data_IF_603596976779
#
_entry.id   IF_603596976779
#
_cell.length_a   1.000
_cell.length_b   1.000
_cell.length_c   1.000
_cell.angle_alpha   90.00
_cell.angle_beta   90.00
_cell.angle_gamma   90.00
#
_symmetry.space_group_name_H-M   'P 1'
#
loop_
_entity.id
_entity.type
_entity.pdbx_description
1 polymer ?
#
# COMPACT_ATOMS: atom_id res chain seq x y z
N UNK A 1 4.07 -11.89 4.50
CA UNK A 1 3.82 -10.54 4.18
C UNK A 1 4.88 -10.20 2.93
N UNK A 2 4.22 -9.64 1.96
CA UNK A 2 4.67 -9.32 0.66
C UNK A 2 5.23 -8.10 0.42
N UNK A 3 5.12 -7.11 1.24
CA UNK A 3 5.80 -6.21 1.70
C UNK A 3 5.50 -5.06 3.03
N UNK A 4 6.40 -4.47 3.53
CA UNK A 4 6.91 -3.55 4.97
C UNK A 4 7.70 -2.31 4.27
N UNK A 5 7.02 -1.32 5.28
CA UNK A 5 7.70 0.20 4.74
C UNK A 5 7.27 1.35 6.03
N UNK A 6 8.41 1.75 6.38
CA UNK A 6 8.50 2.70 7.75
C UNK A 6 7.49 3.79 7.80
N UNK A 7 6.57 4.31 8.55
CA UNK A 7 6.57 5.97 8.18
C UNK A 7 7.54 6.68 8.58
N UNK A 8 7.93 8.22 8.30
CA UNK A 8 9.32 8.58 8.20
C UNK A 8 9.49 8.75 9.80
N UNK A 9 8.90 8.41 10.73
CA UNK A 9 9.62 9.18 12.17
C UNK A 9 9.94 7.79 12.42
N UNK A 10 9.61 5.86 12.12
CA UNK A 10 9.91 5.21 12.25
C UNK A 10 9.22 4.46 13.33
N UNK A 11 7.88 5.15 14.00
CA UNK A 11 6.74 4.76 14.72
C UNK A 11 5.52 3.86 14.20
N UNK A 12 5.65 3.73 13.27
CA UNK A 12 4.26 3.04 12.49
C UNK A 12 4.94 1.99 11.47
N UNK A 13 4.35 0.78 11.26
CA UNK A 13 5.23 -0.64 10.01
C UNK A 13 3.43 -0.28 9.42
N UNK A 14 3.62 0.19 7.82
CA UNK A 14 2.56 -0.50 6.81
C UNK A 14 2.77 -1.90 6.61
N UNK A 15 2.02 -2.88 6.33
CA UNK A 15 2.07 -4.14 5.52
C UNK A 15 1.20 -4.53 4.41
N UNK A 16 1.32 -5.02 3.67
CA UNK A 16 0.88 -6.29 2.77
C UNK A 16 1.07 -7.60 2.85
N UNK A 17 -0.39 -8.92 2.84
CA UNK A 17 0.03 -9.48 3.10
C UNK A 17 -0.47 -10.65 2.01
N UNK A 18 -0.54 -11.96 2.11
CA UNK A 18 -1.07 -13.00 0.89
C UNK A 18 -2.79 -13.21 0.89
N UNK A 19 -3.46 -12.80 2.45
CA UNK A 19 -4.49 -12.42 3.00
C UNK A 19 -5.38 -11.32 2.41
N UNK A 20 -4.60 -10.48 1.63
CA UNK A 20 -5.23 -9.32 0.38
C UNK A 20 -5.59 -7.77 1.72
N UNK A 21 -4.71 -8.40 2.65
CA UNK A 21 -5.21 -7.24 4.39
C UNK A 21 -3.59 -6.44 3.88
N UNK A 22 -4.39 -4.81 3.75
CA UNK A 22 -2.97 -3.77 4.23
C UNK A 22 -3.24 -3.55 5.63
N UNK A 23 -2.44 -3.83 6.50
CA UNK A 23 -1.57 -3.23 8.22
C UNK A 23 -1.09 -1.84 8.47
N UNK A 24 -1.63 -1.31 9.52
CA UNK A 24 -0.29 -0.53 9.88
C UNK A 24 -0.23 -1.08 11.34
N UNK A 25 0.44 -1.03 11.84
CA UNK A 25 1.27 -2.02 13.16
C UNK A 25 1.73 -0.81 13.94
N UNK A 26 1.42 -0.79 15.03
CA UNK A 26 2.78 -0.36 15.91
C UNK A 26 3.53 -1.41 16.66
N UNK A 27 4.55 -1.35 16.18
CA UNK A 27 5.35 -2.61 17.11
C UNK A 27 6.07 -2.44 18.14
N UNK A 28 6.15 -1.08 18.59
CA UNK A 28 5.80 -0.80 20.53
C UNK A 28 4.95 -1.90 21.05
N UNK A 29 3.69 -1.17 20.80
CA UNK A 29 2.53 -2.04 21.29
C UNK A 29 2.34 -3.62 21.19
N UNK A 30 3.20 -3.90 19.90
CA UNK A 30 2.73 -5.35 19.71
C UNK A 30 1.39 -5.45 19.34
N UNK A 31 0.94 -4.70 18.38
CA UNK A 31 -0.41 -4.40 17.78
C UNK A 31 -1.02 -4.64 16.30
N UNK A 32 -1.75 -4.59 16.09
CA UNK A 32 -2.27 -4.08 14.60
C UNK A 32 -2.80 -3.13 14.82
N UNK A 33 -2.36 -1.84 14.57
CA UNK A 33 -3.62 -0.44 14.74
C UNK A 33 -4.80 -0.20 13.91
N UNK A 34 -4.37 -0.29 12.34
CA UNK A 34 -5.67 -0.32 12.00
C UNK A 34 -5.27 -1.68 10.72
N UNK A 35 -6.73 -1.67 10.29
CA UNK A 35 -6.81 -3.03 9.20
C UNK A 35 -7.47 -2.83 8.23
N UNK A 36 -7.32 -2.87 6.75
CA UNK A 36 -8.59 -3.28 6.05
C UNK A 36 -7.69 -3.75 4.90
N UNK A 37 -9.53 -4.27 3.96
CA UNK A 37 -9.04 -5.46 2.91
C UNK A 37 -8.22 -4.31 1.77
N UNK A 38 -7.15 -4.85 0.93
CA UNK A 38 -6.12 -4.38 0.39
C UNK A 38 -6.37 -4.94 -0.71
N UNK A 39 -5.83 -4.98 -2.11
CA UNK A 39 -6.19 -5.84 -3.29
C UNK A 39 -6.53 -7.21 -3.74
N UNK A 40 -7.32 -7.27 -4.29
CA UNK A 40 -8.23 -8.29 -4.55
C UNK A 40 -7.64 -9.70 -5.32
N UNK A 41 -6.50 -9.23 -6.11
CA UNK A 41 -5.77 -9.76 -7.32
C UNK A 41 -4.93 -11.09 -6.35
N UNK A 42 -4.49 -11.99 -7.08
CA UNK A 42 -3.38 -13.08 -6.94
C UNK A 42 -2.39 -12.98 -6.28
N UNK A 43 -1.65 -11.55 -7.38
CA UNK A 43 -0.39 -11.55 -7.29
C UNK A 43 0.06 -10.52 -6.49
N UNK A 44 0.92 -10.21 -5.91
CA UNK A 44 1.38 -9.83 -4.46
C UNK A 44 1.48 -7.80 -5.31
N UNK A 45 0.28 -7.87 -3.95
CA UNK A 45 0.82 -5.91 -3.88
C UNK A 45 1.97 -5.36 -2.85
N UNK A 46 2.32 -4.08 -3.44
CA UNK A 46 3.55 -3.26 -2.65
C UNK A 46 2.63 -2.00 -1.87
N UNK A 47 3.13 -1.92 -0.90
CA UNK A 47 2.63 -0.83 0.28
C UNK A 47 3.85 -0.14 -0.07
N UNK A 48 3.85 1.59 -0.10
CA UNK A 48 5.08 2.49 0.81
C UNK A 48 4.23 3.64 1.51
N UNK A 49 4.46 4.12 2.51
CA UNK A 49 4.19 5.39 3.27
C UNK A 49 4.52 6.25 2.46
N UNK A 50 3.54 7.53 2.28
CA UNK A 50 4.10 8.68 1.41
C UNK A 50 3.97 10.24 2.40
N UNK A 51 2.95 10.10 3.49
CA UNK A 51 2.90 10.89 4.60
C UNK A 51 2.13 10.73 5.64
N UNK A 52 2.93 11.11 6.82
CA UNK A 52 2.10 10.96 7.99
C UNK A 52 1.42 9.92 8.21
N UNK A 53 -0.33 10.10 7.91
CA UNK A 53 -1.88 9.73 6.97
C UNK A 53 -1.68 9.15 6.13
N UNK A 54 -0.57 9.37 5.24
CA UNK A 54 -1.06 8.63 3.70
C UNK A 54 -0.44 7.33 3.03
N UNK A 55 -0.57 6.14 2.93
CA UNK A 55 -0.17 5.03 2.55
C UNK A 55 -0.40 5.17 0.67
N UNK A 56 0.41 4.23 0.24
CA UNK A 56 0.04 3.95 -1.06
C UNK A 56 0.50 2.61 -1.58
N UNK A 57 -0.30 1.83 -2.43
CA UNK A 57 0.06 0.53 -2.47
C UNK A 57 0.02 0.29 -4.00
N UNK A 58 0.63 -0.51 -4.10
CA UNK A 58 0.32 -0.81 -5.92
C UNK A 58 0.20 -2.25 -6.02
N UNK A 59 -0.73 -2.84 -7.23
CA UNK A 59 -0.62 -3.84 -6.90
C UNK A 59 -1.80 -4.54 -8.07
N UNK A 60 -3.06 -5.85 -8.04
CA UNK A 60 -3.87 -6.43 -9.17
C UNK A 60 -4.92 -6.49 -8.93
N UNK A 61 -6.08 -5.79 -9.41
CA UNK A 61 -7.48 -6.16 -9.47
C UNK A 61 -7.78 -7.58 -9.71
N UNK A 62 -9.43 -8.37 -9.16
CA UNK A 62 -9.20 -9.75 -9.10
C UNK A 62 -9.06 -9.82 -11.03
N UNK A 63 -9.45 -8.80 -11.90
CA UNK A 63 -9.26 -9.72 -13.44
C UNK A 63 -8.20 -8.99 -14.14
N UNK A 64 -6.68 -9.19 -13.46
CA UNK A 64 -5.51 -9.23 -13.41
C UNK A 64 -4.94 -7.61 -13.83
N UNK A 65 -5.92 -6.78 -13.94
CA UNK A 65 -5.01 -5.83 -14.10
C UNK A 65 -4.26 -4.99 -12.98
N UNK A 66 -3.32 -4.39 -13.64
CA UNK A 66 -2.79 -3.74 -12.37
C UNK A 66 -3.29 -2.18 -11.71
N UNK A 67 -3.04 -1.99 -10.84
CA UNK A 67 -3.72 -0.93 -10.32
C UNK A 67 -3.25 -0.51 -8.82
N UNK A 68 -3.09 1.12 -8.92
CA UNK A 68 -2.48 1.55 -7.99
C UNK A 68 -3.67 2.36 -6.91
N UNK A 69 -3.83 2.36 -5.19
CA UNK A 69 -4.59 2.76 -4.59
C UNK A 69 -4.31 3.78 -3.51
N UNK A 70 -4.79 5.21 -3.33
CA UNK A 70 -4.26 6.16 -2.07
C UNK A 70 -4.81 5.67 -1.33
N UNK A 71 -4.44 5.70 0.17
CA UNK A 71 -5.12 5.49 1.15
C UNK A 71 -4.60 6.54 2.51
N UNK A 72 -5.97 6.88 3.09
CA UNK A 72 -5.79 7.94 4.44
C UNK A 72 -6.27 6.91 5.33
N UNK A 73 -4.90 7.23 6.86
CA UNK A 73 -5.73 6.89 7.79
C UNK A 73 -6.27 7.22 8.50
N UNK A 74 -7.00 8.34 8.62
CA UNK A 74 -7.89 9.00 9.19
C UNK A 74 -9.44 8.61 8.96
N UNK A 75 -9.22 7.55 7.11
CA UNK A 75 -10.39 6.94 7.04
C UNK A 75 -10.19 5.55 6.00
N UNK A 76 -9.40 4.63 6.56
CA UNK A 76 -8.87 3.65 6.68
C UNK A 76 -9.71 2.34 5.99
N UNK A 77 -10.78 3.06 6.35
CA UNK A 77 -11.98 1.47 5.50
C UNK A 77 -11.83 1.69 4.17
N UNK A 78 -11.68 2.45 3.00
CA UNK A 78 -11.46 2.65 2.13
C UNK A 78 -10.48 3.67 0.90
N UNK A 79 -10.04 3.36 0.38
CA UNK A 79 -9.07 4.06 -0.60
C UNK A 79 -9.64 5.61 -1.09
N UNK A 80 -8.96 6.34 -1.06
CA UNK A 80 -8.94 7.64 -1.44
C UNK A 80 -9.31 7.53 -3.01
N UNK A 81 -8.38 6.85 -3.53
CA UNK A 81 -8.27 6.76 -5.03
C UNK A 81 -7.58 5.45 -5.37
N UNK A 82 -8.69 5.09 -6.34
CA UNK A 82 -8.48 3.33 -6.98
C UNK A 82 -8.42 3.15 -8.53
N UNK A 83 -7.17 3.29 -8.75
CA UNK A 83 -7.44 3.75 -10.31
C UNK A 83 -6.18 2.36 -11.03
N UNK A 84 -6.77 1.79 -12.15
CA UNK A 84 -6.24 0.78 -12.72
C UNK A 84 -5.32 1.49 -13.84
N UNK A 85 -3.96 0.91 -14.03
CA UNK A 85 -3.18 1.43 -14.76
C UNK A 85 -3.33 0.93 -16.31
N UNK A 86 -2.81 -0.74 -16.47
CA UNK A 86 -2.93 -1.85 -17.93
C UNK A 86 -3.24 -2.89 -17.25
N UNK A 87 -2.66 -3.90 -18.26
CA UNK A 87 -3.26 -4.89 -17.95
C UNK A 87 -1.60 -6.47 -18.03
N UNK A 88 -0.87 -5.70 -17.76
CA UNK A 88 0.53 -5.96 -17.82
C UNK A 88 0.90 -7.04 -16.39
N UNK A 89 1.56 -8.04 -16.77
CA UNK A 89 1.58 -9.20 -15.44
C UNK A 89 2.50 -8.76 -14.68
N UNK A 90 3.80 -7.80 -14.67
CA UNK A 90 4.38 -7.41 -13.94
C UNK A 90 4.48 -6.76 -12.40
N UNK A 91 5.26 -7.42 -11.59
CA UNK A 91 4.64 -6.76 -10.38
C UNK A 91 5.56 -5.26 -10.19
N UNK A 92 4.21 -4.02 -10.33
CA UNK A 92 4.32 -2.96 -9.91
C UNK A 92 5.09 -2.90 -8.57
N UNK A 93 6.43 -1.72 -9.05
CA UNK A 93 6.94 -1.36 -7.39
C UNK A 93 6.76 0.53 -7.63
N UNK A 94 6.32 0.33 -5.71
CA UNK A 94 6.34 2.33 -5.99
C UNK A 94 7.22 2.57 -5.49
N UNK A 95 7.68 4.12 -5.74
CA UNK A 95 8.92 4.67 -4.99
C UNK A 95 8.24 6.18 -4.55
N UNK A 96 8.10 6.42 -3.29
CA UNK A 96 7.91 7.83 -3.21
C UNK A 96 9.32 8.68 -1.97
N UNK A 97 8.77 9.50 -3.39
CA UNK A 97 10.27 10.82 -3.00
C UNK A 97 9.03 11.80 -1.74
N UNK A 98 9.53 11.58 -0.76
CA UNK A 98 9.06 12.77 0.45
C UNK A 98 9.43 14.01 -0.14
N UNK A 99 10.56 14.43 -0.39
CA UNK A 99 11.02 16.30 -0.87
C UNK A 99 10.47 16.83 -1.88
N UNK A 100 9.85 15.76 -2.48
CA UNK A 100 9.27 16.12 -4.06
C UNK A 100 7.81 16.10 -3.83
N UNK A 101 7.34 14.97 -3.39
CA UNK A 101 5.50 14.61 -3.63
C UNK A 101 5.44 13.58 -4.58
N UNK A 102 6.31 13.12 -5.05
CA UNK A 102 6.08 12.50 -6.46
C UNK A 102 6.51 10.82 -6.39
N UNK A 103 5.35 10.21 -6.55
CA UNK A 103 5.36 8.67 -6.83
C UNK A 103 6.11 8.25 -8.41
N UNK A 104 6.64 7.16 -8.31
CA UNK A 104 7.19 6.50 -9.48
C UNK A 104 6.75 5.45 -9.10
N UNK A 105 6.28 4.88 -10.32
CA UNK A 105 5.69 3.27 -10.35
C UNK A 105 6.84 2.78 -11.64
N UNK A 106 7.04 1.66 -11.41
CA UNK A 106 8.16 0.93 -12.07
C UNK A 106 7.84 -0.69 -11.84
N UNK A 107 7.84 -1.43 -13.00
CA UNK A 107 8.07 -3.15 -13.24
C UNK A 107 7.09 -3.50 -13.94
#
# INVERSE_FOLDING_TARGET
>A
MQTMDWNYNGSLITSHCKDKKLRVIDPRQKKIAQETAGHTGVKGARAVWATEDVIITAGFQRGSGRQYKIWDLKNFSKPIVDENIDYSSGIMMPFYDHDTNILFLAG
#
